data_IF_586510999759
#
_entry.id   IF_586510999759
#
_cell.length_a   1.000
_cell.length_b   1.000
_cell.length_c   1.000
_cell.angle_alpha   90.00
_cell.angle_beta   90.00
_cell.angle_gamma   90.00
#
_symmetry.space_group_name_H-M   'P 1'
#
loop_
_entity.id
_entity.type
_entity.pdbx_description
1 polymer ?
#
# COMPACT_ATOMS: atom_id res chain seq x y z
N UNK A 1 1.31 -7.34 14.48
CA UNK A 1 1.71 -6.36 13.52
C UNK A 1 2.88 -5.49 14.41
N UNK A 2 3.05 -4.92 15.02
CA UNK A 2 3.83 -3.67 16.20
C UNK A 2 4.98 -4.91 16.48
N UNK A 3 5.07 -5.93 16.71
CA UNK A 3 6.43 -6.69 17.44
C UNK A 3 6.97 -6.77 16.42
N UNK A 4 6.70 -7.44 14.85
CA UNK A 4 6.64 -8.23 14.10
C UNK A 4 8.12 -6.61 12.89
N UNK A 5 7.09 -5.72 12.83
CA UNK A 5 7.93 -4.32 12.33
C UNK A 5 9.19 -3.78 13.41
N UNK A 6 8.70 -4.01 14.61
CA UNK A 6 9.87 -4.30 15.72
C UNK A 6 11.04 -5.15 15.43
N UNK A 7 10.83 -6.41 15.40
CA UNK A 7 12.08 -7.31 14.63
C UNK A 7 12.77 -7.17 13.30
N UNK A 8 11.88 -6.74 12.58
CA UNK A 8 12.28 -5.99 11.29
C UNK A 8 13.35 -4.89 11.24
N UNK A 9 12.95 -3.81 12.14
CA UNK A 9 13.42 -2.93 12.49
C UNK A 9 14.70 -2.90 13.09
N UNK A 10 14.73 -3.56 13.99
CA UNK A 10 16.09 -4.70 15.17
C UNK A 10 17.23 -5.05 13.93
N UNK A 11 16.73 -5.38 13.09
CA UNK A 11 17.52 -6.25 11.93
C UNK A 11 17.60 -5.35 10.43
N UNK A 12 16.99 -4.47 10.28
CA UNK A 12 17.72 -3.32 9.52
C UNK A 12 18.67 -2.54 9.82
N UNK A 13 18.93 -2.50 11.51
CA UNK A 13 19.86 -1.61 12.00
C UNK A 13 21.03 -2.04 12.07
N UNK A 14 21.03 -4.41 11.93
CA UNK A 14 22.38 -4.62 12.75
C UNK A 14 22.94 -4.94 11.15
N UNK A 15 22.14 -5.02 9.67
CA UNK A 15 23.02 -4.99 9.18
C UNK A 15 22.42 -4.18 7.72
N UNK A 16 23.79 -3.33 7.26
CA UNK A 16 23.37 -2.11 5.95
C UNK A 16 23.55 -3.19 4.67
N UNK A 17 22.09 -2.83 4.26
CA UNK A 17 22.00 -4.01 2.82
C UNK A 17 20.33 -2.96 2.09
N UNK A 18 20.02 -2.95 1.10
CA UNK A 18 19.03 -2.88 0.08
C UNK A 18 18.02 -3.24 0.33
N UNK A 19 16.97 -2.83 1.01
CA UNK A 19 15.61 -3.20 1.59
C UNK A 19 14.83 -2.53 1.19
N UNK A 20 13.22 -3.48 0.76
CA UNK A 20 12.32 -2.65 0.92
C UNK A 20 11.23 -4.14 1.99
N UNK A 21 10.76 -3.04 3.26
CA UNK A 21 9.62 -3.49 4.19
C UNK A 21 8.29 -2.65 3.46
N UNK A 22 7.52 -4.00 3.27
CA UNK A 22 6.10 -3.77 2.96
C UNK A 22 4.97 -4.36 4.03
N UNK A 23 4.62 -3.09 4.44
CA UNK A 23 3.82 -2.81 6.01
C UNK A 23 2.12 -2.88 4.81
N UNK A 24 1.59 -4.63 4.79
CA UNK A 24 0.12 -4.46 4.58
C UNK A 24 -0.47 -4.04 5.90
N UNK A 25 -1.66 -3.69 5.65
CA UNK A 25 -3.08 -3.16 6.51
C UNK A 25 -2.27 -2.17 7.38
N UNK A 26 -1.45 -1.24 6.82
CA UNK A 26 -0.54 -0.59 7.67
C UNK A 26 -1.50 0.25 8.87
N UNK A 27 -3.06 0.42 8.55
CA UNK A 27 -4.11 1.04 9.25
C UNK A 27 -4.18 0.47 10.81
N UNK A 28 -4.02 -0.74 10.80
CA UNK A 28 -3.50 -1.34 12.14
C UNK A 28 -2.91 -0.72 13.14
N UNK A 29 -1.88 -0.10 12.52
CA UNK A 29 -0.55 0.06 13.74
C UNK A 29 -1.29 2.09 13.99
N UNK A 30 -2.34 2.32 13.30
CA UNK A 30 -2.79 3.94 13.84
C UNK A 30 -3.80 3.90 14.94
N UNK A 31 -4.29 2.48 14.76
CA UNK A 31 -5.27 2.67 16.05
C UNK A 31 -4.63 2.86 17.40
N UNK A 32 -3.37 2.72 17.92
CA UNK A 32 -2.31 3.14 19.00
C UNK A 32 -1.40 3.89 18.72
N UNK A 33 -1.37 5.19 19.76
CA UNK A 33 -0.71 6.23 19.22
C UNK A 33 0.69 5.24 19.44
N UNK A 34 1.65 4.67 20.29
CA UNK A 34 2.42 4.31 20.30
C UNK A 34 3.04 3.62 19.13
N UNK A 35 1.97 3.19 18.51
CA UNK A 35 2.59 1.85 17.29
C UNK A 35 2.34 2.88 15.93
N UNK A 36 1.63 3.73 16.02
CA UNK A 36 2.13 5.09 15.00
C UNK A 36 3.16 6.07 14.98
N UNK A 37 3.57 5.99 16.15
CA UNK A 37 4.84 6.96 16.46
C UNK A 37 5.42 6.44 15.96
N UNK A 38 5.52 4.68 16.72
CA UNK A 38 6.82 3.60 15.68
C UNK A 38 6.84 3.74 14.44
N UNK A 39 6.23 3.01 13.76
CA UNK A 39 5.73 3.78 12.05
C UNK A 39 6.78 4.51 11.47
N UNK A 40 6.12 5.80 12.29
CA UNK A 40 6.64 6.93 11.01
C UNK A 40 8.38 7.18 12.00
N UNK A 41 8.48 7.02 13.07
CA UNK A 41 9.96 6.59 13.76
C UNK A 41 10.85 5.70 12.58
N UNK A 42 10.08 4.95 12.04
CA UNK A 42 10.94 3.97 10.87
C UNK A 42 10.85 4.58 9.84
N UNK A 43 9.64 5.17 9.07
CA UNK A 43 9.60 6.20 7.72
C UNK A 43 10.48 6.93 8.03
N UNK A 44 10.56 7.72 8.95
CA UNK A 44 12.14 8.89 9.11
C UNK A 44 13.19 8.47 8.91
N UNK A 45 13.36 7.14 8.94
CA UNK A 45 14.76 6.40 9.52
C UNK A 45 15.46 6.00 8.38
N UNK A 46 14.83 4.68 7.90
CA UNK A 46 14.45 3.66 6.91
C UNK A 46 15.00 4.49 6.04
N UNK A 47 16.19 5.14 5.41
CA UNK A 47 17.00 5.82 4.58
C UNK A 47 17.91 5.59 4.60
N UNK A 48 18.85 5.96 6.20
CA UNK A 48 19.68 6.02 6.58
C UNK A 48 19.94 4.17 6.41
N UNK A 49 19.21 3.35 6.65
CA UNK A 49 19.70 1.81 6.37
C UNK A 49 19.06 1.60 5.18
N UNK A 50 19.38 1.84 4.06
CA UNK A 50 19.26 1.44 2.77
C UNK A 50 18.12 0.89 2.79
N UNK A 51 16.88 1.03 3.36
CA UNK A 51 16.01 0.48 3.35
C UNK A 51 14.40 1.67 3.01
N UNK A 52 14.01 1.16 1.97
CA UNK A 52 12.49 1.81 1.51
C UNK A 52 11.32 1.22 2.23
N UNK A 53 10.65 2.23 2.75
CA UNK A 53 8.81 1.86 3.36
C UNK A 53 8.05 1.78 2.31
N UNK A 54 7.17 0.93 2.10
CA UNK A 54 5.99 0.43 1.75
C UNK A 54 4.90 0.29 2.43
N UNK A 55 3.87 1.40 2.98
CA UNK A 55 2.48 1.08 3.54
C UNK A 55 1.16 1.21 2.66
N UNK A 56 0.63 -0.13 3.04
CA UNK A 56 -0.41 -0.84 2.21
C UNK A 56 -1.89 -0.31 2.84
N UNK A 57 -2.99 0.13 2.71
CA UNK A 57 -3.96 0.26 3.10
C UNK A 57 -5.39 0.52 2.14
N UNK A 58 -6.30 -0.01 2.63
CA UNK A 58 -7.74 0.38 2.04
C UNK A 58 -8.18 1.71 2.75
N UNK A 59 -8.08 1.72 4.34
CA UNK A 59 -8.84 3.02 4.54
C UNK A 59 -7.67 3.85 5.01
N UNK A 60 -7.75 5.22 4.48
CA UNK A 60 -6.69 6.40 4.64
C UNK A 60 -7.19 7.07 5.81
N UNK A 61 -8.26 7.23 6.65
CA UNK A 61 -9.15 8.19 6.83
C UNK A 61 -8.20 7.64 8.62
N UNK A 62 -7.85 6.42 8.71
CA UNK A 62 -7.23 5.97 10.03
C UNK A 62 -5.50 7.25 9.87
N UNK A 63 -5.36 7.25 8.61
CA UNK A 63 -3.90 7.86 8.59
C UNK A 63 -3.97 9.18 8.93
N UNK A 64 -5.01 9.83 8.10
CA UNK A 64 -5.82 11.00 8.78
C UNK A 64 -5.74 11.58 9.58
N UNK A 65 -6.53 11.00 10.50
CA UNK A 65 -6.61 11.33 12.00
C UNK A 65 -5.76 10.90 12.86
N UNK A 66 -4.47 10.80 12.23
CA UNK A 66 -3.24 10.06 13.47
C UNK A 66 -2.47 11.27 13.03
N UNK A 67 -1.82 12.32 14.29
CA UNK A 67 -0.88 12.95 14.22
C UNK A 67 0.35 12.40 13.37
N UNK A 68 0.57 11.26 13.39
CA UNK A 68 1.76 10.46 12.86
C UNK A 68 1.68 9.59 11.25
N UNK A 69 0.58 9.57 10.80
CA UNK A 69 0.13 8.94 10.10
C UNK A 69 0.46 9.54 8.64
N UNK A 70 -0.57 11.01 9.06
CA UNK A 70 -0.91 12.27 7.87
C UNK A 70 1.07 12.50 7.05
N UNK A 71 2.14 12.79 7.91
CA UNK A 71 3.45 12.58 7.64
C UNK A 71 3.87 11.44 6.99
N UNK A 72 3.52 10.26 7.07
CA UNK A 72 3.93 8.75 6.31
C UNK A 72 3.49 9.37 5.10
N UNK A 73 2.01 9.55 4.95
CA UNK A 73 1.34 9.53 3.65
C UNK A 73 1.96 11.17 2.37
N UNK A 74 1.84 12.16 3.22
CA UNK A 74 2.52 13.22 2.43
C UNK A 74 3.82 13.06 1.92
N UNK A 75 5.03 12.38 3.01
CA UNK A 75 6.53 12.29 2.68
C UNK A 75 6.81 11.52 1.86
N UNK A 76 5.98 10.08 1.41
CA UNK A 76 6.27 9.08 0.53
C UNK A 76 6.89 9.95 -0.65
N UNK A 77 7.69 9.44 -1.48
CA UNK A 77 8.61 9.84 -2.90
C UNK A 77 7.74 9.09 -3.36
N UNK A 78 6.74 8.37 -3.45
CA UNK A 78 5.86 7.81 -4.66
C UNK A 78 4.73 7.00 -3.68
N UNK A 79 3.97 7.47 -4.22
CA UNK A 79 2.02 7.08 -4.10
C UNK A 79 1.65 6.38 -4.90
N UNK A 80 0.91 5.49 -4.82
CA UNK A 80 -0.10 4.73 -5.76
C UNK A 80 -1.68 5.15 -5.24
N UNK A 81 -2.42 5.92 -5.91
CA UNK A 81 -4.07 5.38 -5.50
C UNK A 81 -4.30 4.86 -6.74
N UNK A 82 -4.79 3.49 -6.46
CA UNK A 82 -6.15 2.86 -7.11
C UNK A 82 -7.18 2.95 -7.39
N UNK A 83 -8.16 2.21 -7.58
CA UNK A 83 -9.66 2.80 -7.29
C UNK A 83 -10.28 2.85 -6.14
N UNK A 84 -11.08 4.23 -5.87
CA UNK A 84 -11.55 4.86 -4.72
C UNK A 84 -13.26 4.94 -4.84
N UNK A 85 -13.84 4.57 -3.28
CA UNK A 85 -15.20 4.73 -3.21
C UNK A 85 -15.75 6.28 -3.74
N UNK A 86 -16.70 6.31 -3.48
CA UNK A 86 -17.21 7.92 -3.29
C UNK A 86 -17.40 8.11 -1.75
N UNK A 87 -17.36 7.48 -0.95
CA UNK A 87 -17.50 7.81 0.09
C UNK A 87 -16.02 8.16 0.46
N UNK A 88 -15.12 7.66 0.38
CA UNK A 88 -13.84 7.83 0.80
C UNK A 88 -13.19 9.32 -0.51
N UNK A 89 -13.58 8.87 -1.78
CA UNK A 89 -12.95 10.11 -2.72
C UNK A 89 -12.63 11.91 -2.29
N UNK A 90 -13.54 12.58 -1.61
CA UNK A 90 -13.44 13.72 -1.17
C UNK A 90 -12.24 13.67 -0.50
N UNK A 91 -11.89 13.03 0.95
CA UNK A 91 -11.14 12.80 1.95
C UNK A 91 -9.69 12.88 1.19
N UNK A 92 -9.86 11.71 -0.09
CA UNK A 92 -8.59 11.03 -0.56
C UNK A 92 -8.08 12.56 -1.23
N UNK A 93 -9.18 13.46 -2.27
CA UNK A 93 -8.80 14.38 -2.97
C UNK A 93 -8.01 15.64 -2.31
N UNK A 94 -8.38 15.78 -1.01
CA UNK A 94 -7.53 16.82 -0.21
C UNK A 94 -6.86 16.50 0.65
N UNK A 95 -6.36 15.39 0.89
CA UNK A 95 -5.31 14.66 1.23
C UNK A 95 -3.90 14.57 0.64
N UNK A 96 -4.46 14.35 -1.11
CA UNK A 96 -3.25 14.11 -2.15
C UNK A 96 -3.35 15.46 -3.04
N UNK A 97 -3.99 16.31 -2.91
CA UNK A 97 -4.60 17.32 -3.53
C UNK A 97 -4.55 17.39 -5.08
N UNK A 98 -5.76 16.29 -5.04
CA UNK A 98 -5.86 16.15 -6.59
C UNK A 98 -6.83 17.00 -7.06
N UNK A 99 -6.66 17.01 -8.51
CA UNK A 99 -7.85 17.89 -9.74
C UNK A 99 -8.96 16.75 -9.43
N UNK A 100 -9.94 18.10 -9.93
CA UNK A 100 -10.94 17.02 -10.07
C UNK A 100 -11.29 16.01 -11.67
N UNK A 101 -10.25 16.11 -12.45
CA UNK A 101 -10.18 15.26 -13.55
C UNK A 101 -8.87 13.95 -13.03
N UNK A 102 -8.46 13.60 -12.13
CA UNK A 102 -7.40 13.06 -11.18
C UNK A 102 -8.81 12.01 -9.84
N UNK A 103 -9.90 12.99 -9.23
CA UNK A 103 -10.64 12.72 -8.77
C UNK A 103 -11.86 11.57 -9.62
N UNK A 104 -12.06 11.86 -10.96
CA UNK A 104 -13.43 10.96 -11.95
C UNK A 104 -12.16 9.99 -12.25
N UNK A 105 -10.71 10.03 -12.35
CA UNK A 105 -10.53 9.19 -12.78
C UNK A 105 -10.46 7.79 -11.64
N UNK A 106 -9.77 8.05 -10.64
CA UNK A 106 -10.16 7.20 -9.67
C UNK A 106 -11.21 6.77 -8.93
N UNK A 107 -12.75 7.33 -9.18
CA UNK A 107 -13.66 6.58 -9.19
C UNK A 107 -14.24 5.64 -10.49
N UNK A 108 -14.06 6.06 -11.93
CA UNK A 108 -13.86 5.10 -13.09
C UNK A 108 -13.34 4.06 -13.36
N UNK A 109 -12.19 4.04 -12.18
CA UNK A 109 -11.02 3.28 -12.90
C UNK A 109 -11.66 1.78 -12.18
N UNK A 110 -11.07 0.77 -13.24
CA UNK A 110 -11.02 -0.47 -12.75
C UNK A 110 -10.01 -0.96 -11.66
N UNK A 111 -10.27 -2.28 -11.37
CA UNK A 111 -9.39 -2.84 -10.48
C UNK A 111 -7.70 -3.56 -11.27
N UNK A 112 -7.03 -2.69 -10.25
CA UNK A 112 -5.54 -2.44 -10.91
C UNK A 112 -5.14 -1.40 -11.80
N UNK A 113 -6.68 -0.12 -11.94
CA UNK A 113 -6.26 1.20 -12.33
C UNK A 113 -6.28 2.21 -11.48
N UNK A 114 -5.61 3.06 -11.84
CA UNK A 114 -5.61 4.48 -10.81
C UNK A 114 -4.32 5.44 -11.35
N UNK A 115 -3.90 6.14 -10.31
CA UNK A 115 -2.70 7.67 -10.37
C UNK A 115 -1.62 6.99 -9.44
N UNK A 116 -0.26 7.19 -10.27
CA UNK A 116 0.87 6.80 -9.57
C UNK A 116 1.19 8.43 -9.57
N UNK A 117 2.14 9.00 -8.30
CA UNK A 117 2.55 9.80 -7.97
C UNK A 117 3.96 9.47 -7.48
N UNK A 118 4.97 11.12 -8.52
CA UNK A 118 6.21 10.67 -8.58
C UNK A 118 6.61 11.73 -8.35
N UNK A 119 6.87 12.75 -7.01
CA UNK A 119 7.18 13.64 -6.60
C UNK A 119 6.28 14.73 -7.15
N UNK A 120 6.36 15.77 -8.05
CA UNK A 120 4.86 16.17 -8.81
C UNK A 120 4.60 16.22 -10.22
N UNK A 121 4.57 15.07 -10.61
CA UNK A 121 4.73 13.93 -11.50
C UNK A 121 3.39 13.21 -10.86
N UNK A 122 1.76 13.46 -11.71
CA UNK A 122 0.90 12.34 -11.36
C UNK A 122 0.79 11.92 -12.77
N UNK A 123 0.33 10.14 -12.94
CA UNK A 123 0.58 9.31 -14.04
C UNK A 123 -0.36 8.43 -13.84
N UNK A 124 -2.03 8.65 -14.73
CA UNK A 124 -2.29 7.40 -14.97
C UNK A 124 -1.17 5.91 -15.20
N UNK A 125 -1.92 4.89 -14.34
CA UNK A 125 -1.45 3.60 -14.26
C UNK A 125 -2.43 3.11 -14.66
N UNK A 126 -1.85 1.67 -15.62
CA UNK A 126 -2.63 0.03 -15.00
C UNK A 126 -1.82 -1.42 -15.03
N UNK A 127 -2.09 -1.43 -14.02
CA UNK A 127 -1.15 -2.68 -13.22
C UNK A 127 -1.68 -4.35 -14.08
N UNK A 128 -0.75 -4.41 -14.83
CA UNK A 128 -1.05 -6.09 -15.50
C UNK A 128 -0.37 -7.25 -15.06
N UNK A 129 -1.08 -8.13 -14.67
CA UNK A 129 -0.74 -9.40 -13.73
C UNK A 129 -0.37 -9.89 -15.10
N UNK A 130 1.09 -10.54 -15.35
CA UNK A 130 1.39 -12.12 -15.96
C UNK A 130 0.39 -13.08 -15.74
N UNK A 131 -0.22 -13.82 -15.97
CA UNK A 131 -1.07 -15.26 -16.34
C UNK A 131 0.12 -16.18 -15.12
N UNK A 132 0.78 -16.10 -14.72
CA UNK A 132 1.43 -16.73 -13.94
C UNK A 132 1.64 -15.86 -12.76
N UNK A 133 1.30 -15.14 -12.32
CA UNK A 133 1.58 -14.04 -11.19
C UNK A 133 0.33 -13.92 -10.98
N UNK A 134 -0.82 -13.88 -11.60
CA UNK A 134 -2.12 -14.02 -11.34
C UNK A 134 -2.67 -15.42 -10.65
N UNK A 135 -2.23 -16.43 -11.46
CA UNK A 135 -2.50 -17.57 -10.77
C UNK A 135 -2.14 -17.92 -8.84
N UNK A 136 -0.89 -17.42 -8.51
CA UNK A 136 -0.07 -17.04 -7.33
C UNK A 136 -0.36 -16.54 -6.74
N UNK A 137 -1.20 -15.01 -6.82
CA UNK A 137 -2.06 -13.89 -5.97
C UNK A 137 -3.36 -13.66 -5.80
N UNK A 138 -3.92 -14.30 -6.78
CA UNK A 138 -5.26 -14.70 -6.68
C UNK A 138 -6.03 -14.95 -5.38
N UNK A 139 -6.72 -13.88 -5.14
CA UNK A 139 -7.96 -14.19 -3.33
C UNK A 139 -9.35 -14.51 -4.34
N UNK A 140 -9.74 -14.61 -5.63
CA UNK A 140 -10.79 -14.92 -5.65
C UNK A 140 -11.24 -16.35 -5.38
N UNK A 141 -11.97 -16.40 -4.66
CA UNK A 141 -12.74 -17.80 -4.24
C UNK A 141 -12.64 -18.51 -5.36
N UNK A 142 -13.38 -18.22 -6.31
CA UNK A 142 -13.88 -19.09 -7.68
C UNK A 142 -12.44 -19.14 -8.46
N UNK A 143 -11.55 -18.59 -8.85
CA UNK A 143 -10.25 -18.85 -9.18
C UNK A 143 -9.83 -20.03 -8.75
N UNK A 144 -9.49 -19.70 -7.40
CA UNK A 144 -9.16 -20.81 -6.22
C UNK A 144 -9.65 -22.11 -6.72
N UNK A 145 -10.78 -22.12 -6.71
CA UNK A 145 -11.74 -23.58 -6.87
C UNK A 145 -11.38 -24.24 -8.16
N UNK A 146 -11.47 -23.05 -9.57
CA UNK A 146 -10.92 -23.91 -10.90
C UNK A 146 -9.47 -24.22 -10.87
N UNK A 147 -8.59 -23.38 -10.23
CA UNK A 147 -7.23 -23.95 -9.82
C UNK A 147 -6.97 -25.11 -9.21
N UNK A 148 -7.95 -25.51 -7.98
CA UNK A 148 -7.90 -26.86 -7.37
C UNK A 148 -8.50 -27.78 -8.28
N UNK A 149 -9.88 -27.75 -9.38
CA UNK A 149 -10.16 -28.76 -9.96
C UNK A 149 -9.23 -28.88 -10.54
N UNK A 150 -8.92 -28.00 -11.79
CA UNK A 150 -7.73 -28.43 -12.96
C UNK A 150 -6.56 -28.81 -11.84
N UNK A 151 -6.41 -28.80 -11.52
CA UNK A 151 -5.33 -29.37 -10.48
C UNK A 151 -5.41 -30.97 -10.00
N UNK A 152 -6.35 -31.33 -9.53
CA UNK A 152 -7.37 -33.03 -9.59
C UNK A 152 -6.78 -33.49 -11.21
N UNK A 153 -7.52 -32.87 -11.96
CA UNK A 153 -7.69 -33.46 -13.43
C UNK A 153 -6.15 -33.60 -13.93
N UNK A 154 -5.62 -32.59 -13.65
CA UNK A 154 -4.25 -33.48 -14.29
C UNK A 154 -3.07 -34.28 -13.30
N UNK A 155 -3.70 -34.36 -12.29
CA UNK A 155 -3.01 -35.57 -11.17
C UNK A 155 -3.70 -36.96 -11.53
N UNK A 156 -4.55 -37.26 -11.71
CA UNK A 156 -5.34 -38.34 -12.40
C UNK A 156 -4.79 -39.03 -14.01
#
# INVERSE_FOLDING_TARGET
MYTILQFIWNEMRSTLKKRIVVVDEAWVMMQNEDAASFLFGIAKRCRKYYTGLTTITQDIADFMSSRYGKPIVTNSSLQLLLRQSPAAIDTISDTFYLTEQEKFLLLESNVGEGVLFAGAKHVAIKVIASYAEDQIITSDPRQLMEIEQAKKDFGS
#
